data_IF_879595375458
#
_entry.id   IF_879595375458
#
_cell.length_a   1.000
_cell.length_b   1.000
_cell.length_c   1.000
_cell.angle_alpha   90.00
_cell.angle_beta   90.00
_cell.angle_gamma   90.00
#
_symmetry.space_group_name_H-M   'P 1'
#
loop_
_entity.id
_entity.type
_entity.pdbx_description
1 polymer ?
#
# COMPACT_ATOMS: atom_id res chain seq x y z
N UNK A 1 5.65 -13.68 -15.95
CA UNK A 1 6.15 -12.57 -15.92
C UNK A 1 7.39 -12.73 -15.30
N UNK A 2 7.98 -12.02 -16.46
CA UNK A 2 9.83 -12.18 -15.86
C UNK A 2 10.02 -10.95 -15.04
N UNK A 3 11.40 -11.22 -14.35
CA UNK A 3 12.12 -9.92 -13.45
C UNK A 3 12.13 -8.62 -13.86
N UNK A 4 12.11 -8.15 -15.54
CA UNK A 4 11.68 -7.17 -15.48
C UNK A 4 10.73 -6.31 -15.74
N UNK A 5 9.14 -7.12 -16.13
CA UNK A 5 7.77 -6.58 -15.92
C UNK A 5 7.56 -6.68 -14.41
N UNK A 6 8.55 -7.68 -13.49
CA UNK A 6 8.24 -7.36 -11.86
C UNK A 6 8.99 -5.82 -11.54
N UNK A 7 10.06 -5.89 -11.89
CA UNK A 7 10.87 -4.41 -11.41
C UNK A 7 10.41 -3.40 -11.75
N UNK A 8 9.32 -3.93 -12.83
CA UNK A 8 8.07 -2.47 -13.57
C UNK A 8 7.26 -2.09 -12.69
N UNK A 9 6.70 -3.23 -12.33
CA UNK A 9 5.77 -2.77 -10.99
C UNK A 9 6.30 -2.25 -9.72
N UNK A 10 6.92 -2.77 -9.68
CA UNK A 10 7.89 -2.29 -8.48
C UNK A 10 8.24 -0.91 -8.06
N UNK A 11 8.56 -0.12 -9.40
CA UNK A 11 8.73 1.10 -9.94
C UNK A 11 7.40 1.69 -9.20
N UNK A 12 6.74 1.24 -10.24
CA UNK A 12 4.92 1.68 -10.41
C UNK A 12 4.63 2.06 -9.04
N UNK A 13 4.71 0.91 -8.12
CA UNK A 13 4.42 0.88 -6.85
C UNK A 13 5.14 2.07 -6.11
N UNK A 14 6.50 2.24 -6.25
CA UNK A 14 7.28 3.58 -5.29
C UNK A 14 6.56 4.54 -6.26
N UNK A 15 6.81 4.71 -7.43
CA UNK A 15 5.99 6.14 -7.96
C UNK A 15 5.10 6.81 -7.38
N UNK A 16 4.35 5.59 -6.96
CA UNK A 16 2.55 6.41 -7.02
C UNK A 16 2.35 6.27 -5.40
N UNK A 17 3.41 5.29 -4.84
CA UNK A 17 3.37 6.04 -3.05
C UNK A 17 3.94 7.06 -3.22
N UNK A 18 5.25 7.56 -3.31
CA UNK A 18 5.90 8.77 -3.46
C UNK A 18 5.22 10.11 -4.00
N UNK A 19 4.18 9.69 -4.76
CA UNK A 19 3.20 10.71 -5.25
C UNK A 19 2.19 11.27 -4.29
N UNK A 20 1.43 9.79 -3.63
CA UNK A 20 0.67 9.65 -2.77
C UNK A 20 1.03 10.68 -1.72
N UNK A 21 2.10 10.26 -1.29
CA UNK A 21 2.52 11.28 0.20
C UNK A 21 2.81 12.84 -0.06
N UNK A 22 3.61 12.75 -1.71
CA UNK A 22 3.43 14.53 -1.88
C UNK A 22 2.04 14.99 -1.44
N UNK A 23 1.06 14.28 -2.32
CA UNK A 23 -0.15 15.04 -2.38
C UNK A 23 -0.84 15.41 -0.69
N UNK A 24 -0.67 14.32 -0.02
CA UNK A 24 -1.34 14.13 1.52
C UNK A 24 -0.22 15.77 2.10
N UNK A 25 0.73 15.57 1.55
CA UNK A 25 1.49 16.30 2.56
C UNK A 25 1.10 18.12 2.46
N UNK A 26 0.47 18.42 1.35
CA UNK A 26 -0.19 19.70 0.99
C UNK A 26 -2.03 19.76 1.26
N UNK A 27 -2.74 18.84 2.07
CA UNK A 27 -3.60 18.75 2.21
C UNK A 27 -4.01 19.71 3.57
N UNK A 28 -5.00 20.19 3.70
CA UNK A 28 -5.36 21.27 4.78
C UNK A 28 -6.33 20.20 5.53
N UNK A 29 -6.90 20.31 7.09
CA UNK A 29 -7.74 19.82 7.87
C UNK A 29 -9.15 20.05 6.85
N UNK A 30 -9.16 20.91 6.50
CA UNK A 30 -10.60 21.48 5.57
C UNK A 30 -10.95 20.29 4.48
N UNK A 31 -9.32 20.21 3.49
CA UNK A 31 -9.65 19.32 2.67
C UNK A 31 -10.22 17.44 2.91
N UNK A 32 -9.52 17.95 4.09
CA UNK A 32 -9.57 15.77 4.90
C UNK A 32 -11.19 15.50 5.21
N UNK A 33 -11.30 16.76 5.40
CA UNK A 33 -13.09 16.56 5.60
C UNK A 33 -14.07 16.59 4.22
N UNK A 34 -13.69 17.40 3.47
CA UNK A 34 -14.45 17.05 2.16
C UNK A 34 -15.12 15.71 1.71
N UNK A 35 -15.91 15.76 1.07
CA UNK A 35 -16.21 14.37 0.03
C UNK A 35 -16.14 14.88 -1.35
N UNK A 36 -15.13 14.35 -2.26
CA UNK A 36 -14.99 14.87 -3.36
C UNK A 36 -15.93 14.45 -4.23
N UNK A 37 -16.85 15.19 -5.13
CA UNK A 37 -17.62 14.94 -6.44
C UNK A 37 -17.38 13.22 -7.08
N UNK A 38 -18.16 12.88 -6.40
CA UNK A 38 -18.29 11.30 -6.98
C UNK A 38 -18.27 10.27 -6.15
N UNK A 39 -17.47 10.66 -4.65
CA UNK A 39 -17.36 9.52 -3.68
C UNK A 39 -18.37 9.81 -2.75
N UNK A 40 -18.37 8.98 -2.12
CA UNK A 40 -18.97 8.91 -0.93
C UNK A 40 -18.65 8.81 0.45
N UNK A 41 -17.33 9.12 0.58
CA UNK A 41 -16.49 8.95 1.82
C UNK A 41 -15.78 10.55 1.78
N UNK A 42 -15.42 10.76 2.75
CA UNK A 42 -14.58 11.70 3.27
C UNK A 42 -12.89 11.46 2.91
N UNK A 43 -12.54 12.55 2.32
CA UNK A 43 -10.78 12.11 1.69
C UNK A 43 -10.22 11.67 3.35
N UNK A 44 -10.37 12.09 4.45
CA UNK A 44 -9.92 11.17 5.98
C UNK A 44 -10.06 9.81 5.27
N UNK A 45 -11.32 8.90 5.52
CA UNK A 45 -12.11 7.82 5.41
C UNK A 45 -11.54 7.23 4.25
N UNK A 46 -10.96 7.70 3.00
CA UNK A 46 -10.11 6.70 1.98
C UNK A 46 -8.78 6.86 2.25
N UNK A 47 -8.25 7.85 2.64
CA UNK A 47 -6.77 7.66 3.02
C UNK A 47 -6.36 7.10 4.18
N UNK A 48 -7.04 7.12 4.94
CA UNK A 48 -6.96 5.69 6.17
C UNK A 48 -7.03 4.42 5.76
N UNK A 49 -8.51 4.46 4.97
CA UNK A 49 -8.49 3.24 3.64
C UNK A 49 -7.13 2.02 3.03
N UNK A 50 -6.76 3.29 2.66
CA UNK A 50 -5.03 3.29 1.53
C UNK A 50 -4.25 3.11 2.94
N UNK A 51 -4.17 3.01 3.48
CA UNK A 51 -3.31 2.63 4.81
C UNK A 51 -3.54 1.70 5.53
N UNK A 52 -4.51 1.41 5.89
CA UNK A 52 -5.02 0.17 6.31
C UNK A 52 -4.87 -0.73 5.70
N UNK A 53 -5.03 -1.06 3.76
CA UNK A 53 -4.78 -1.75 2.90
C UNK A 53 -3.57 -2.20 2.77
N UNK A 54 -2.60 -1.04 2.66
CA UNK A 54 -1.47 -1.31 2.63
C UNK A 54 -0.51 -2.42 3.41
N UNK A 55 -0.97 -1.69 5.05
CA UNK A 55 -0.49 -2.73 6.42
C UNK A 55 -0.89 -4.01 6.23
N UNK A 56 -2.26 -4.37 5.55
CA UNK A 56 -2.92 -5.76 5.73
C UNK A 56 -2.17 -6.38 4.60
N UNK A 57 -1.96 -6.18 3.48
CA UNK A 57 -0.81 -6.65 2.21
C UNK A 57 0.50 -6.79 2.73
N UNK A 58 1.13 -6.01 3.45
CA UNK A 58 2.09 -5.93 4.23
C UNK A 58 2.43 -7.52 5.13
N UNK A 59 1.19 -7.52 6.24
CA UNK A 59 1.41 -8.59 7.15
C UNK A 59 0.87 -9.50 6.48
N UNK A 60 0.18 -9.96 5.13
CA UNK A 60 0.12 -10.76 4.57
C UNK A 60 1.16 -11.55 3.44
N UNK A 61 2.20 -10.53 2.96
CA UNK A 61 3.76 -10.73 2.67
C UNK A 61 4.75 -11.59 3.39
N UNK A 62 4.40 -10.77 4.73
CA UNK A 62 5.18 -10.85 5.68
C UNK A 62 5.18 -12.55 6.44
N UNK A 63 3.85 -12.93 6.40
CA UNK A 63 3.45 -14.25 6.59
C UNK A 63 4.01 -15.26 5.82
N UNK A 64 4.07 -14.69 4.32
CA UNK A 64 3.86 -15.68 3.01
C UNK A 64 5.93 -16.17 3.24
N UNK A 65 6.70 -14.94 3.36
CA UNK A 65 7.98 -14.94 3.71
C UNK A 65 8.57 -16.04 4.80
N UNK A 66 7.91 -15.77 6.36
CA UNK A 66 8.03 -16.48 6.86
C UNK A 66 7.62 -18.26 6.90
N UNK A 67 6.75 -18.22 6.40
CA UNK A 67 6.49 -20.08 5.98
C UNK A 67 7.42 -19.95 4.73
N UNK A 68 7.69 -19.66 3.76
CA UNK A 68 8.65 -19.87 2.94
C UNK A 68 10.02 -20.30 3.35
N UNK A 69 10.35 -19.84 4.54
CA UNK A 69 11.65 -19.85 5.25
C UNK A 69 11.57 -20.76 6.32
N UNK A 70 10.44 -21.19 6.65
CA UNK A 70 10.57 -22.49 7.37
C UNK A 70 10.58 -23.89 6.73
N UNK A 71 9.98 -24.14 5.82
CA UNK A 71 10.09 -24.82 4.78
C UNK A 71 10.80 -25.61 4.82
N UNK A 72 12.03 -24.93 4.65
CA UNK A 72 13.51 -25.12 4.59
C UNK A 72 14.40 -26.13 5.52
N UNK A 73 13.33 -26.26 7.23
CA UNK A 73 14.55 -26.35 8.23
C UNK A 73 12.95 -28.39 7.86
N UNK A 74 14.03 -28.72 7.50
CA UNK A 74 13.54 -30.22 7.77
C UNK A 74 14.17 -30.56 9.30
N UNK A 75 13.55 -31.50 10.14
CA UNK A 75 14.10 -31.79 11.44
C UNK A 75 14.83 -33.44 11.02
N UNK A 76 16.58 -33.22 11.23
CA UNK A 76 17.45 -34.41 11.29
C UNK A 76 17.30 -35.10 12.78
#
# INVERSE_FOLDING_TARGET
MSEAEWKTDLRLLLDLHAKLKRVISELTSKDLAMIAPGSKVRNVDLLTGIAAHDLYHAGQIQLLKRLHSSSGKLPV
#
